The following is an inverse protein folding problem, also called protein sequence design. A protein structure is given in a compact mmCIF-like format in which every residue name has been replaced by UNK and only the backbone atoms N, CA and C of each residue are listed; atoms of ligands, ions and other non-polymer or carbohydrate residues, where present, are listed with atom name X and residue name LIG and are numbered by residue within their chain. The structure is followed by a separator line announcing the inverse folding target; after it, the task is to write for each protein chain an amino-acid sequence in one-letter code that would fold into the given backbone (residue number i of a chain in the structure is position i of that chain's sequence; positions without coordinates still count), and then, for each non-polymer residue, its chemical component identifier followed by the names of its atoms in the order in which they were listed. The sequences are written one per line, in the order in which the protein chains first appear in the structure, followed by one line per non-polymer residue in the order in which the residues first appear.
data_IF_766278613958
#
_entry.id   IF_766278613958
#
_cell.length_a   1.000
_cell.length_b   1.000
_cell.length_c   1.000
_cell.angle_alpha   90.00
_cell.angle_beta   90.00
_cell.angle_gamma   90.00
#
_symmetry.space_group_name_H-M   'P 1'
#
loop_
_entity.id
_entity.type
_entity.pdbx_description
1 polymer ?
#
# COMPACT_ATOMS: atom_id res chain seq x y z
N UNK A 1 -2.70 21.66 -3.08
CA UNK A 1 -2.15 20.70 -4.03
C UNK A 1 -2.20 20.89 -5.43
N UNK A 2 -1.05 20.02 -6.28
CA UNK A 2 -1.29 19.98 -7.40
C UNK A 2 -2.14 18.63 -8.37
N UNK A 3 -2.91 19.06 -9.03
CA UNK A 3 -3.39 17.60 -9.91
C UNK A 3 -2.65 16.97 -10.59
N UNK A 4 -2.27 15.31 -10.27
CA UNK A 4 -1.10 14.15 -10.94
C UNK A 4 -1.77 13.94 -12.20
N UNK A 5 -1.23 14.63 -13.12
CA UNK A 5 -1.44 14.13 -14.65
C UNK A 5 -1.47 12.59 -14.91
N UNK A 6 0.07 12.37 -14.33
CA UNK A 6 0.98 10.88 -14.59
C UNK A 6 1.66 10.51 -13.77
N UNK A 7 2.03 9.16 -13.38
CA UNK A 7 3.00 8.89 -12.77
C UNK A 7 3.85 7.86 -13.95
N UNK A 8 5.16 8.07 -13.43
CA UNK A 8 6.52 6.96 -14.34
C UNK A 8 7.28 6.54 -13.46
N UNK A 9 7.36 4.95 -13.33
CA UNK A 9 8.02 4.40 -12.91
C UNK A 9 9.55 4.14 -13.36
N UNK A 10 10.50 4.30 -12.51
CA UNK A 10 11.79 4.50 -13.31
C UNK A 10 12.70 3.63 -12.70
N UNK A 11 13.66 2.74 -12.72
CA UNK A 11 14.53 1.83 -12.80
C UNK A 11 15.97 2.68 -12.85
N UNK A 12 16.53 3.36 -12.10
CA UNK A 12 18.09 4.30 -11.95
C UNK A 12 18.49 3.58 -11.83
N UNK A 13 19.66 3.21 -13.12
CA UNK A 13 21.02 2.30 -12.95
C UNK A 13 22.24 2.74 -12.22
N UNK A 14 22.01 4.32 -12.82
CA UNK A 14 23.25 5.11 -12.07
C UNK A 14 23.18 4.94 -10.52
N UNK A 15 21.87 4.85 -9.49
CA UNK A 15 21.54 4.88 -8.25
C UNK A 15 21.55 3.29 -7.95
N UNK A 16 21.13 2.44 -8.88
CA UNK A 16 21.08 0.87 -8.40
C UNK A 16 19.12 1.03 -7.73
N UNK A 17 18.63 1.76 -8.19
CA UNK A 17 17.31 2.32 -6.86
C UNK A 17 15.96 2.55 -8.12
N UNK A 18 14.91 2.18 -7.38
CA UNK A 18 13.77 3.05 -8.10
C UNK A 18 13.08 4.22 -7.67
N UNK A 19 12.67 4.81 -8.59
CA UNK A 19 12.12 6.11 -8.33
C UNK A 19 11.00 6.29 -8.79
N UNK A 20 9.89 7.36 -8.56
CA UNK A 20 8.93 7.78 -9.26
C UNK A 20 9.13 8.98 -9.61
N UNK A 21 8.37 9.62 -11.15
CA UNK A 21 8.14 10.78 -11.35
C UNK A 21 6.53 11.10 -11.84
N UNK A 22 6.32 12.49 -10.81
CA UNK A 22 4.86 12.58 -11.39
C UNK A 22 4.66 13.78 -12.14
N UNK A 23 4.28 13.70 -13.16
CA UNK A 23 3.59 15.11 -13.96
C UNK A 23 2.55 15.64 -13.08
N UNK A 24 3.02 16.45 -12.71
CA UNK A 24 1.93 17.41 -12.07
C UNK A 24 1.47 19.07 -12.98
N UNK A 25 0.31 18.82 -12.91
CA UNK A 25 -0.23 20.35 -13.66
C UNK A 25 -1.02 21.58 -12.62
N UNK A 26 -0.67 22.85 -12.67
CA UNK A 26 -1.22 24.03 -12.24
C UNK A 26 -1.56 24.82 -12.54
N UNK A 27 -1.95 25.84 -11.95
CA UNK A 27 -2.51 27.54 -12.71
C UNK A 27 -1.35 27.89 -13.93
N UNK A 28 -1.49 27.00 -15.18
CA UNK A 28 -0.69 27.46 -16.20
C UNK A 28 0.81 26.56 -16.42
N UNK A 29 1.35 26.09 -15.45
CA UNK A 29 2.52 25.19 -15.46
C UNK A 29 2.57 23.36 -15.40
N UNK A 30 3.27 23.19 -16.19
CA UNK A 30 3.62 21.70 -16.45
C UNK A 30 4.82 21.45 -15.19
N UNK A 31 4.19 20.95 -14.21
CA UNK A 31 5.83 21.05 -13.04
C UNK A 31 5.95 19.15 -13.11
N UNK A 32 7.01 18.96 -12.73
CA UNK A 32 7.98 17.03 -12.69
C UNK A 32 8.49 17.10 -11.25
N UNK A 33 8.08 16.28 -10.56
CA UNK A 33 8.58 15.59 -9.32
C UNK A 33 8.92 14.55 -8.98
N UNK A 34 10.33 14.13 -9.00
CA UNK A 34 10.81 12.83 -8.71
C UNK A 34 10.91 12.67 -7.21
N UNK A 35 10.14 11.24 -6.92
CA UNK A 35 11.10 10.71 -5.51
C UNK A 35 11.53 9.18 -5.59
N UNK A 36 12.49 9.02 -5.00
CA UNK A 36 13.27 7.35 -4.49
C UNK A 36 12.09 6.49 -3.85
N UNK A 37 11.87 5.11 -4.01
CA UNK A 37 11.02 4.68 -3.39
C UNK A 37 12.14 3.57 -2.98
N UNK A 38 11.83 2.36 -2.09
CA UNK A 38 12.35 1.47 -1.80
C UNK A 38 12.87 0.01 -1.93
N UNK A 39 11.81 -0.18 -3.09
CA UNK A 39 11.55 -0.97 -3.86
C UNK A 39 10.27 -1.48 -5.24
N UNK A 40 10.54 -2.04 -5.96
CA UNK A 40 9.91 -2.53 -6.84
C UNK A 40 8.47 -2.42 -6.65
N UNK A 41 8.17 -3.29 -5.31
CA UNK A 41 6.76 -3.61 -4.99
C UNK A 41 6.09 -2.06 -4.42
N UNK A 42 6.92 -1.32 -3.76
CA UNK A 42 6.25 0.30 -3.80
C UNK A 42 5.77 0.60 -4.80
N UNK A 43 6.92 0.75 -5.69
CA UNK A 43 6.50 1.36 -7.02
C UNK A 43 5.23 0.83 -7.73
N UNK A 44 4.87 -0.64 -7.45
CA UNK A 44 3.74 -1.29 -8.06
C UNK A 44 2.28 -0.49 -7.51
N UNK A 45 2.47 -0.57 -6.10
CA UNK A 45 1.47 -0.35 -4.91
C UNK A 45 1.33 1.48 -5.60
N UNK A 46 2.21 2.25 -5.41
CA UNK A 46 1.63 3.61 -6.18
C UNK A 46 1.01 3.64 -7.32
N UNK A 47 1.80 2.87 -8.38
CA UNK A 47 0.61 2.73 -9.70
C UNK A 47 -0.44 2.53 -9.33
N UNK A 48 -0.99 1.22 -8.31
CA UNK A 48 -2.09 0.69 -8.73
C UNK A 48 -2.96 2.04 -7.47
N UNK A 49 -2.74 2.60 -6.55
CA UNK A 49 -3.54 3.39 -5.83
C UNK A 49 -3.92 4.37 -7.03
N UNK A 50 -2.99 4.56 -7.92
CA UNK A 50 -2.82 5.83 -8.78
C UNK A 50 -4.55 5.38 -9.98
N UNK A 51 -3.88 4.31 -10.21
CA UNK A 51 -4.57 3.86 -11.25
C UNK A 51 -6.32 3.37 -10.55
N UNK A 52 -6.21 3.18 -9.60
CA UNK A 52 -7.94 2.79 -8.96
C UNK A 52 -8.41 4.08 -8.58
N UNK A 53 -7.83 5.30 -8.41
CA UNK A 53 -7.84 6.36 -8.15
C UNK A 53 -9.17 7.37 -9.07
N UNK A 54 -10.38 7.75 -8.01
CA UNK A 54 -10.80 8.66 -9.13
C UNK A 54 -10.33 9.51 -9.31
N UNK A 55 -8.92 10.18 -8.48
CA UNK A 55 -8.86 11.80 -8.54
C UNK A 55 -7.03 11.77 -7.57
N UNK A 56 -6.00 12.36 -8.10
CA UNK A 56 -4.86 11.89 -7.35
C UNK A 56 -4.41 13.31 -7.29
N UNK A 57 -3.69 14.03 -6.00
CA UNK A 57 -3.44 15.27 -5.92
C UNK A 57 -2.11 15.26 -5.21
N UNK A 58 -1.07 16.56 -5.60
CA UNK A 58 0.67 16.07 -4.83
C UNK A 58 0.35 17.09 -3.99
N UNK A 59 0.29 17.40 -2.78
CA UNK A 59 0.84 18.63 -1.68
C UNK A 59 2.00 19.03 -1.57
N UNK A 60 3.01 19.73 -2.30
CA UNK A 60 3.86 20.04 -1.83
C UNK A 60 4.65 21.13 -1.04
N UNK A 61 3.72 21.17 0.08
CA UNK A 61 4.00 21.98 1.30
C UNK A 61 4.59 20.72 2.19
N UNK A 62 3.44 19.86 2.68
CA UNK A 62 3.79 18.50 3.11
C UNK A 62 4.47 17.13 2.49
N UNK A 63 4.83 17.00 1.22
CA UNK A 63 5.21 16.44 0.17
C UNK A 63 4.48 14.98 -0.11
N UNK A 64 3.77 15.05 0.44
CA UNK A 64 1.87 13.78 0.81
C UNK A 64 1.50 13.53 -0.82
N UNK A 65 1.64 12.66 -1.36
CA UNK A 65 0.25 12.09 -2.58
C UNK A 65 -0.82 11.84 -2.00
N UNK A 66 -2.19 12.16 -2.10
CA UNK A 66 -3.73 11.69 -2.06
C UNK A 66 -4.01 11.29 -2.71
N UNK A 67 -4.73 9.65 -2.91
CA UNK A 67 -5.51 9.41 -3.57
C UNK A 67 -6.72 9.06 -3.31
N UNK A 68 -8.33 9.75 -3.87
CA UNK A 68 -9.40 9.74 -3.68
C UNK A 68 -10.13 8.42 -4.07
N UNK A 69 -10.88 8.47 -4.04
CA UNK A 69 -11.77 7.03 -4.70
C UNK A 69 -13.11 6.84 -4.35
N UNK A 70 -14.20 6.89 -5.34
CA UNK A 70 -15.49 7.58 -5.60
C UNK A 70 -16.37 7.36 -3.74
N UNK A 71 -15.98 6.20 -3.62
CA UNK A 71 -16.77 6.02 -2.25
C UNK A 71 -15.77 6.90 -1.37
N UNK A 72 -15.33 7.55 -1.25
CA UNK A 72 -14.21 8.48 -0.17
C UNK A 72 -15.03 9.65 0.21
N UNK A 73 -16.70 9.55 0.46
CA UNK A 73 -17.25 10.89 0.90
C UNK A 73 -16.67 11.01 2.25
N UNK A 74 -15.99 11.63 2.60
CA UNK A 74 -15.34 12.43 4.18
C UNK A 74 -16.94 12.07 5.02
N UNK A 75 -17.48 11.45 5.53
CA UNK A 75 -18.73 11.68 6.14
C UNK A 75 -17.66 11.61 7.57
N UNK A 76 -16.67 13.00 7.69
CA UNK A 76 -15.78 13.05 8.74
C UNK A 76 -17.38 14.09 10.11
N UNK A 77 -17.44 13.21 11.22
CA UNK A 77 -18.56 13.96 12.47
C UNK A 77 -19.53 13.28 12.52
N UNK A 78 -20.28 12.41 13.34
CA UNK A 78 -20.24 12.24 15.01
C UNK A 78 -20.02 11.12 15.51
N UNK A 79 -19.44 10.99 16.93
CA UNK A 79 -19.01 10.44 17.83
C UNK A 79 -19.11 9.04 18.52
N UNK A 80 -18.41 8.64 19.52
CA UNK A 80 -17.95 7.32 20.12
C UNK A 80 -19.92 6.96 20.56
N UNK A 81 -19.92 5.56 20.57
CA UNK A 81 -20.55 5.15 21.55
C UNK A 81 -19.56 3.79 22.16
N UNK A 82 -19.13 3.55 22.53
CA UNK A 82 -18.35 2.38 22.99
C UNK A 82 -19.28 1.63 24.49
N UNK A 83 -20.25 1.00 23.75
CA UNK A 83 -21.62 0.45 24.43
C UNK A 83 -20.66 -1.42 24.80
N UNK A 84 -19.83 -1.55 25.64
CA UNK A 84 -19.61 -3.03 26.42
C UNK A 84 -20.85 -3.45 26.94
N UNK A 85 -21.05 -4.47 26.40
CA UNK A 85 -21.48 -5.63 27.27
C UNK A 85 -21.42 -6.95 26.50
N UNK A 86 -20.98 -7.80 27.01
CA UNK A 86 -20.56 -8.68 27.83
C UNK A 86 -21.32 -10.07 27.57
N UNK A 87 -19.94 -10.84 27.14
CA UNK A 87 -20.41 -12.53 27.24
C UNK A 87 -19.39 -13.19 26.84
N UNK A 88 -18.76 -13.59 28.33
CA UNK A 88 -17.90 -14.60 28.62
C UNK A 88 -18.15 -15.80 28.60
N UNK A 89 -17.94 -16.54 27.53
CA UNK A 89 -17.87 -17.74 27.54
C UNK A 89 -16.75 -18.63 27.52
N UNK A 90 -15.84 -18.99 28.53
CA UNK A 90 -14.39 -19.81 28.08
C UNK A 90 -15.19 -21.34 28.68
N UNK A 91 -14.96 -21.75 27.76
CA UNK A 91 -14.99 -23.22 27.38
C UNK A 91 -13.92 -23.86 26.46
N UNK A 92 -12.69 -23.56 26.83
CA UNK A 92 -12.16 -24.69 27.36
C UNK A 92 -11.78 -26.08 27.04
N UNK A 93 -10.63 -26.39 27.00
CA UNK A 93 -9.81 -27.83 26.09
C UNK A 93 -10.18 -28.50 25.21
N UNK A 94 -8.91 -29.14 25.05
CA UNK A 94 -8.91 -30.62 23.71
C UNK A 94 -8.46 -30.54 22.47
N UNK A 95 -7.21 -30.99 22.20
CA UNK A 95 -5.83 -31.64 22.50
C UNK A 95 -4.64 -32.16 21.40
N UNK A 96 -3.93 -31.81 21.79
CA UNK A 96 -2.56 -31.75 21.15
C UNK A 96 -2.15 -33.60 20.24
N UNK A 97 -1.77 -33.66 19.34
CA UNK A 97 -1.29 -34.84 18.95
C UNK A 97 -2.62 -35.10 17.99
N UNK A 98 -1.85 -36.11 16.72
CA UNK A 98 -0.59 -36.51 16.11
C UNK A 98 0.21 -36.71 15.08
N UNK A 99 1.30 -36.61 15.09
CA UNK A 99 2.58 -36.57 14.15
C UNK A 99 2.36 -37.88 13.80
N UNK A 100 2.31 -38.06 11.99
CA UNK A 100 2.65 -39.02 11.03
C UNK A 100 3.45 -38.53 10.50
N UNK A 101 5.04 -38.70 10.73
CA UNK A 101 5.99 -39.01 9.90
C UNK A 101 6.20 -40.13 9.52
N UNK A 102 5.57 -40.38 8.54
CA UNK A 102 5.96 -41.74 7.40
C UNK A 102 6.41 -41.35 6.18
N UNK A 103 7.99 -41.49 5.76
CA UNK A 103 8.57 -42.43 5.26
C UNK A 103 9.12 -41.77 3.84
N UNK A 104 10.56 -41.86 3.60
CA UNK A 104 11.41 -43.19 3.77
C UNK A 104 12.71 -42.72 2.77
N UNK A 105 13.78 -42.82 3.97
CA UNK A 105 15.27 -42.59 3.52
C UNK A 105 15.57 -43.84 1.91
N UNK A 106 15.99 -43.10 1.00
CA UNK A 106 16.97 -44.18 -0.30
C UNK A 106 17.62 -43.59 -0.58
N UNK A 107 18.82 -42.45 -0.02
CA UNK A 107 20.25 -43.10 -0.50
C UNK A 107 20.38 -42.90 -2.27
N UNK A 108 20.98 -41.94 -2.80
CA UNK A 108 22.71 -42.68 -3.53
C UNK A 108 22.24 -42.31 -5.15
N UNK A 109 23.38 -41.44 -5.36
CA UNK A 109 24.43 -41.62 -6.40
C UNK A 109 24.65 -40.17 -6.53
N UNK A 110 26.02 -39.33 -6.97
CA UNK A 110 27.39 -39.76 -7.00
C UNK A 110 27.64 -38.61 -7.93
#
# INVERSE_FOLDING_TARGET
MLAIQGLKCIYDTGARGWAIELVLSGEGEEAVRRFDVDGPDDADMLIEAFEDSTSSAFDPATGEIVFAYEYADFADDEEEDEDGDGDDDAEDEDEVSEDETSGDEEKARQ
#
